data_IF_509824434313
#
_entry.id   IF_509824434313
#
_cell.length_a   1.000
_cell.length_b   1.000
_cell.length_c   1.000
_cell.angle_alpha   90.00
_cell.angle_beta   90.00
_cell.angle_gamma   90.00
#
_symmetry.space_group_name_H-M   'P 1'
#
loop_
_entity.id
_entity.type
_entity.pdbx_description
1 polymer ?
#
# COMPACT_ATOMS: atom_id res chain seq x y z
N UNK A 1 9.53 -15.92 11.85
CA UNK A 1 9.94 -15.11 10.56
C UNK A 1 8.47 -13.88 10.54
N UNK A 2 9.17 -12.54 10.53
CA UNK A 2 7.83 -11.50 10.88
C UNK A 2 7.22 -11.78 9.61
N UNK A 3 5.64 -11.69 9.29
CA UNK A 3 4.85 -11.50 8.40
C UNK A 3 4.64 -10.20 8.18
N UNK A 4 5.14 -9.28 6.94
CA UNK A 4 5.17 -8.13 6.49
C UNK A 4 3.89 -7.90 5.57
N UNK A 5 3.54 -6.57 5.91
CA UNK A 5 2.09 -6.25 5.44
C UNK A 5 2.90 -5.40 4.35
N UNK A 6 2.65 -5.64 2.94
CA UNK A 6 3.12 -4.08 1.88
C UNK A 6 2.25 -4.26 0.99
N UNK A 7 1.96 -2.63 1.10
CA UNK A 7 1.34 -2.16 -0.45
C UNK A 7 2.24 -2.00 -1.38
N UNK A 8 2.00 -2.75 -2.56
CA UNK A 8 2.41 -2.99 -4.07
C UNK A 8 1.74 -1.49 -4.71
N UNK A 9 2.85 -1.21 -5.79
CA UNK A 9 2.18 -0.26 -6.89
C UNK A 9 2.76 -0.86 -8.13
N UNK A 10 1.72 -1.17 -8.95
CA UNK A 10 2.14 -2.13 -10.07
C UNK A 10 1.47 -0.95 -11.54
N UNK A 11 2.52 -1.07 -12.43
CA UNK A 11 1.59 -0.29 -13.62
C UNK A 11 1.60 -1.31 -14.90
N UNK A 12 0.65 -1.37 -15.53
CA UNK A 12 0.03 -2.06 -16.58
C UNK A 12 0.21 -1.82 -17.70
N UNK A 13 1.41 -2.53 -18.42
CA UNK A 13 2.07 -2.12 -19.85
C UNK A 13 1.59 -3.15 -21.00
N UNK A 14 1.11 -3.00 -22.33
CA UNK A 14 0.86 -4.11 -23.05
C UNK A 14 0.76 -5.12 -22.49
N UNK A 15 -0.24 -5.87 -21.58
CA UNK A 15 0.27 -7.40 -21.19
C UNK A 15 1.25 -7.60 -20.21
N UNK A 16 2.26 -7.03 -19.90
CA UNK A 16 3.53 -6.94 -18.94
C UNK A 16 3.12 -5.74 -17.12
N UNK A 17 3.22 -6.52 -16.63
CA UNK A 17 2.95 -5.99 -14.88
C UNK A 17 4.40 -5.79 -14.94
N UNK A 18 4.77 -4.26 -14.03
CA UNK A 18 6.03 -3.94 -13.88
C UNK A 18 5.56 -3.00 -12.20
N UNK A 19 6.43 -3.70 -11.50
CA UNK A 19 6.40 -3.27 -10.02
C UNK A 19 6.89 -2.03 -10.03
N UNK A 20 6.57 -0.64 -9.87
CA UNK A 20 6.94 0.67 -9.36
C UNK A 20 7.11 0.77 -8.90
N UNK A 21 6.77 0.77 -7.16
CA UNK A 21 6.94 1.19 -6.02
C UNK A 21 6.19 -0.18 -4.66
N UNK A 22 6.82 -0.22 -3.59
CA UNK A 22 6.57 -1.05 -2.92
C UNK A 22 6.41 0.36 -1.25
N UNK A 23 5.54 0.07 -0.56
CA UNK A 23 5.74 0.21 1.16
C UNK A 23 5.17 -0.44 2.16
N UNK A 24 6.12 -0.86 2.77
CA UNK A 24 6.03 -1.56 4.28
C UNK A 24 4.75 -0.96 5.43
N UNK A 25 4.06 -1.52 5.73
CA UNK A 25 3.25 -1.56 7.11
C UNK A 25 3.31 -1.63 8.15
N UNK A 26 4.45 -2.76 8.43
CA UNK A 26 4.72 -3.63 9.50
C UNK A 26 4.04 -4.93 9.41
N UNK A 27 3.49 -5.37 10.59
CA UNK A 27 2.96 -6.42 11.05
C UNK A 27 1.81 -6.75 11.47
N UNK A 28 1.27 -5.29 11.85
CA UNK A 28 -0.37 -5.55 12.38
C UNK A 28 -1.47 -5.46 11.10
N UNK A 29 -2.14 -6.46 10.72
CA UNK A 29 -3.07 -6.59 9.86
C UNK A 29 -4.37 -6.08 9.92
N UNK A 30 -4.93 -5.43 10.44
CA UNK A 30 -5.83 -4.68 10.80
C UNK A 30 -5.66 -3.04 10.52
N UNK A 31 -4.84 -2.50 10.65
CA UNK A 31 -4.16 -1.24 10.72
C UNK A 31 -3.62 -1.23 9.17
N UNK A 32 -2.86 -2.52 8.53
CA UNK A 32 -2.90 -2.75 6.91
C UNK A 32 -4.04 -2.41 6.65
N UNK A 33 -5.13 -3.04 7.13
CA UNK A 33 -6.69 -2.94 5.96
C UNK A 33 -6.73 -2.10 5.97
N UNK A 34 -7.15 -1.12 7.39
CA UNK A 34 -7.77 0.28 7.38
C UNK A 34 -6.72 1.55 6.94
N UNK A 35 -5.95 0.82 6.44
CA UNK A 35 -4.96 2.38 5.79
C UNK A 35 -5.13 2.04 4.29
N UNK A 36 -5.28 0.97 3.60
CA UNK A 36 -5.42 0.47 2.72
C UNK A 36 -6.74 0.86 2.00
N UNK A 37 -8.07 0.28 3.09
CA UNK A 37 -9.34 1.34 2.83
C UNK A 37 -9.62 2.99 2.90
N UNK A 38 -8.55 3.67 3.08
CA UNK A 38 -8.65 5.15 2.74
C UNK A 38 -8.06 5.36 1.81
N UNK A 39 -7.50 4.58 0.66
CA UNK A 39 -7.28 4.15 -0.58
C UNK A 39 -8.21 4.66 -1.60
N UNK A 40 -7.71 5.70 -2.69
CA UNK A 40 -8.88 5.99 -3.71
C UNK A 40 -8.35 5.13 -4.91
N UNK A 41 -9.57 4.65 -5.41
CA UNK A 41 -9.35 4.26 -6.56
C UNK A 41 -10.79 3.44 -6.59
N UNK A 42 -10.91 2.49 -7.86
CA UNK A 42 -11.70 1.35 -7.76
C UNK A 42 -11.29 0.03 -7.84
N UNK A 43 -12.09 -1.22 -7.33
CA UNK A 43 -12.19 -2.53 -7.68
C UNK A 43 -11.92 -3.04 -9.22
N UNK A 44 -13.23 -2.66 -9.73
CA UNK A 44 -12.62 -2.68 -11.00
C UNK A 44 -12.20 -2.54 -11.93
N UNK A 45 -11.58 -3.64 -12.87
CA UNK A 45 -10.57 -3.00 -14.36
C UNK A 45 -11.70 -2.12 -15.22
N UNK A 46 -10.93 -0.96 -15.24
CA UNK A 46 -11.67 -0.08 -16.57
C UNK A 46 -10.22 -0.39 -17.43
N UNK A 47 -10.96 -0.48 -19.03
CA UNK A 47 -10.05 -0.80 -20.05
C UNK A 47 -8.64 0.05 -20.29
N UNK A 48 -8.71 1.45 -19.56
CA UNK A 48 -7.59 2.30 -19.83
C UNK A 48 -6.31 2.18 -18.81
N UNK A 49 -5.63 2.35 -19.21
CA UNK A 49 -4.13 2.05 -18.63
C UNK A 49 -4.35 2.51 -17.08
N UNK A 50 -4.03 1.80 -15.98
CA UNK A 50 -4.29 1.80 -14.65
C UNK A 50 -3.16 1.20 -14.01
N UNK A 51 -2.75 2.40 -12.83
CA UNK A 51 -1.99 1.93 -11.97
C UNK A 51 -2.86 1.14 -10.55
N UNK A 52 -2.38 -0.25 -10.89
CA UNK A 52 -2.80 -0.80 -9.46
C UNK A 52 -1.84 -0.61 -8.18
N UNK A 53 -2.94 -0.91 -7.03
CA UNK A 53 -2.23 -1.11 -6.06
C UNK A 53 -2.76 -1.89 -5.49
N UNK A 54 -1.53 -3.24 -4.83
CA UNK A 54 -2.14 -4.22 -3.85
C UNK A 54 -1.92 -4.54 -2.41
N UNK A 55 -2.11 -4.19 -1.61
CA UNK A 55 -1.97 -4.67 -0.34
C UNK A 55 -2.05 -6.15 -0.38
N UNK A 56 -0.73 -6.90 0.35
CA UNK A 56 -0.18 -8.15 0.18
C UNK A 56 0.70 -8.07 1.53
N UNK A 57 0.07 -9.83 2.23
CA UNK A 57 0.68 -10.04 3.28
C UNK A 57 2.11 -11.14 2.72
N UNK A 58 3.60 -11.02 3.44
CA UNK A 58 4.44 -11.85 3.19
C UNK A 58 3.98 -13.32 4.03
N UNK A 59 3.91 -13.94 4.10
CA UNK A 59 4.10 -15.52 4.72
C UNK A 59 4.51 -16.73 4.04
N UNK A 60 5.79 -16.93 5.02
CA UNK A 60 6.88 -18.01 4.23
C UNK A 60 7.50 -17.47 3.23
N UNK A 61 7.80 -16.37 2.47
CA UNK A 61 8.46 -15.68 1.65
C UNK A 61 7.39 -15.74 -0.13
N UNK A 62 5.94 -15.64 0.18
CA UNK A 62 4.91 -15.62 -0.83
C UNK A 62 4.00 -14.89 -0.35
N UNK A 63 4.07 -13.52 -1.19
CA UNK A 63 3.10 -12.83 -1.17
C UNK A 63 1.37 -13.11 -1.40
N UNK A 64 1.26 -12.79 -0.34
CA UNK A 64 -0.49 -13.27 -0.65
C UNK A 64 -1.61 -12.09 -0.44
N UNK A 65 -1.81 -12.06 -1.84
CA UNK A 65 -3.05 -10.85 -1.99
C UNK A 65 -4.31 -10.87 -1.22
N UNK A 66 -4.35 -9.48 -0.16
CA UNK A 66 -5.23 -9.37 0.56
C UNK A 66 -6.37 -8.16 -0.30
N UNK A 67 -6.15 -6.83 -0.81
CA UNK A 67 -7.08 -6.33 -1.22
C UNK A 67 -6.49 -5.45 -2.63
N UNK A 68 -6.82 -5.17 -3.38
CA UNK A 68 -6.71 -4.11 -5.08
C UNK A 68 -7.76 -3.30 -5.22
N UNK A 69 -7.19 -2.36 -5.40
CA UNK A 69 -7.86 -1.50 -6.51
C UNK A 69 -6.81 -0.49 -7.53
N UNK A 70 -7.80 -0.49 -8.30
CA UNK A 70 -7.00 0.50 -9.67
C UNK A 70 -7.17 1.89 -9.37
N UNK A 71 -6.18 2.99 -10.12
CA UNK A 71 -6.26 4.17 -9.70
C UNK A 71 -5.73 4.89 -11.05
N UNK A 72 -6.01 5.98 -10.90
CA UNK A 72 -5.22 6.62 -12.42
C UNK A 72 -4.09 8.36 -11.35
N UNK A 73 -3.49 8.62 -12.30
CA UNK A 73 -2.59 9.40 -11.35
C UNK A 73 -2.86 10.07 -10.57
N UNK A 74 -3.44 11.10 -10.32
CA UNK A 74 -4.29 11.95 -9.64
C UNK A 74 -4.45 11.16 -8.18
N UNK A 75 -5.36 10.30 -8.49
CA UNK A 75 -5.47 9.18 -7.40
C UNK A 75 -4.15 8.61 -6.77
N UNK A 76 -3.07 7.99 -7.22
CA UNK A 76 -1.82 7.76 -7.20
C UNK A 76 -1.03 8.47 -6.15
N UNK A 77 -0.91 10.18 -6.59
CA UNK A 77 -0.59 11.09 -5.71
C UNK A 77 -0.94 11.53 -4.36
N UNK A 78 -2.64 11.43 -4.24
CA UNK A 78 -3.30 10.89 -3.14
C UNK A 78 -3.26 9.99 -2.15
N UNK A 79 -3.29 8.65 -2.67
CA UNK A 79 -2.80 7.81 -2.17
C UNK A 79 -1.65 7.53 -1.34
N UNK A 80 -0.23 7.92 -1.94
CA UNK A 80 0.77 7.84 -1.75
C UNK A 80 0.91 8.66 -0.54
N UNK A 81 0.16 9.90 -0.31
CA UNK A 81 0.13 11.03 0.76
C UNK A 81 -0.48 10.02 1.83
N UNK A 82 -1.39 9.51 1.53
CA UNK A 82 -2.12 8.68 2.58
C UNK A 82 -1.13 7.97 3.20
N UNK A 83 -1.04 6.73 2.37
CA UNK A 83 0.46 5.96 2.80
C UNK A 83 1.01 6.35 3.91
N UNK A 84 1.95 7.51 3.06
CA UNK A 84 2.72 7.74 3.80
C UNK A 84 2.46 8.50 5.53
N UNK A 85 1.59 9.29 5.52
CA UNK A 85 1.15 9.69 6.46
C UNK A 85 0.53 8.58 7.56
N UNK A 86 -0.14 7.20 7.35
CA UNK A 86 -0.19 6.63 7.88
C UNK A 86 0.85 5.98 8.19
N UNK A 87 2.02 5.66 7.86
CA UNK A 87 3.49 4.81 7.91
C UNK A 87 3.64 5.64 8.99
N UNK A 88 4.19 6.69 9.09
CA UNK A 88 4.82 7.86 9.92
C UNK A 88 4.21 7.69 11.28
N UNK A 89 2.31 7.76 11.03
CA UNK A 89 1.38 7.17 12.66
C UNK A 89 1.86 6.64 12.95
N UNK A 90 1.71 5.21 12.39
CA UNK A 90 2.07 3.70 13.13
C UNK A 90 3.52 3.96 13.38
N UNK A 91 4.97 4.41 12.89
CA UNK A 91 5.85 4.49 13.62
C UNK A 91 5.81 5.33 14.58
N UNK A 92 5.23 6.11 14.94
CA UNK A 92 5.07 7.15 15.89
C UNK A 92 4.57 6.89 17.54
N UNK A 93 3.62 5.98 16.58
CA UNK A 93 2.96 5.12 18.09
C UNK A 93 3.37 3.75 18.39
N UNK A 94 4.10 3.16 17.19
CA UNK A 94 4.87 2.24 17.93
C UNK A 94 6.80 2.84 18.38
N UNK A 95 6.93 4.15 18.46
CA UNK A 95 8.00 4.46 19.15
C UNK A 95 7.70 6.20 20.04
N UNK A 96 6.89 5.46 21.03
CA UNK A 96 6.10 6.33 22.00
C UNK A 96 7.11 6.59 23.36
N UNK A 97 8.76 6.68 22.68
CA UNK A 97 9.74 7.18 23.74
C UNK A 97 10.54 7.93 23.21
N UNK A 98 10.22 8.62 21.97
CA UNK A 98 10.93 9.67 21.89
C UNK A 98 10.69 11.18 20.74
N UNK A 99 10.94 12.33 20.91
CA UNK A 99 10.18 13.49 20.58
C UNK A 99 10.25 13.93 19.11
N UNK A 100 9.25 14.16 18.54
CA UNK A 100 9.17 14.41 17.11
C UNK A 100 9.94 15.64 16.84
N UNK A 101 11.13 15.59 15.87
CA UNK A 101 11.88 16.54 15.22
C UNK A 101 11.20 17.82 14.75
N UNK A 102 11.14 19.14 15.28
CA UNK A 102 10.54 20.68 14.64
C UNK A 102 11.09 20.47 12.96
#
# INVERSE_FOLDING_TARGET
MDSLLEIKIALHFKGTEITYGKFALGTERQTALDTFNLLKGRMEHSATCMIQMVLTHEVAGLPIPLATIFCNLKELKENVAIISKEIFRISKLEESGMSAFE
#
